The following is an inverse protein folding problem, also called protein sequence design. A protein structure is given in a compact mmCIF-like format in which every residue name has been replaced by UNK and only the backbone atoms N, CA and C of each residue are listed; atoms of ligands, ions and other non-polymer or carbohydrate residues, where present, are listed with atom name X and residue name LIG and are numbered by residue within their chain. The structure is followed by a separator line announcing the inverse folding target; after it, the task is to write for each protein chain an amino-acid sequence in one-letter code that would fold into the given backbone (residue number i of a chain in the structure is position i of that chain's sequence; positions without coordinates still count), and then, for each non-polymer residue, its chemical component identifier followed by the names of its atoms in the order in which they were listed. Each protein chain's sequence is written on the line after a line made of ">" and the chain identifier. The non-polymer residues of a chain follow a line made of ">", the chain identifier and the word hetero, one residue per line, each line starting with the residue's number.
data_IF_806356245233
#
_entry.id   IF_806356245233
#
_cell.length_a   1.000
_cell.length_b   1.000
_cell.length_c   1.000
_cell.angle_alpha   90.00
_cell.angle_beta   90.00
_cell.angle_gamma   90.00
#
_symmetry.space_group_name_H-M   'P 1'
#
loop_
_entity.id
_entity.type
_entity.pdbx_description
1 polymer ?
#
# COMPACT_ATOMS: atom_id res chain seq x y z
N UNK A 1 -0.45 24.07 21.49
CA UNK A 1 -0.52 22.90 22.38
C UNK A 1 -1.79 22.27 21.36
N UNK A 2 -1.67 21.21 20.96
CA UNK A 2 -3.03 20.96 20.03
C UNK A 2 -3.48 19.63 20.71
N UNK A 3 -4.57 19.58 21.22
CA UNK A 3 -5.29 18.03 21.46
C UNK A 3 -6.15 17.80 19.98
N UNK A 4 -4.83 16.70 19.73
CA UNK A 4 -5.56 16.02 18.39
C UNK A 4 -6.94 15.69 18.36
N UNK A 5 -8.03 15.91 17.45
CA UNK A 5 -9.40 15.27 18.00
C UNK A 5 -9.41 14.11 17.49
N UNK A 6 -9.79 13.20 19.05
CA UNK A 6 -9.89 11.80 18.86
C UNK A 6 -11.16 11.43 17.83
N UNK A 7 -11.05 10.76 16.92
CA UNK A 7 -12.46 10.31 16.09
C UNK A 7 -12.71 9.10 16.58
N UNK A 8 -12.61 8.43 17.62
CA UNK A 8 -12.06 7.02 18.08
C UNK A 8 -13.48 6.31 18.42
N UNK A 9 -14.52 6.87 18.84
CA UNK A 9 -15.26 6.42 19.52
C UNK A 9 -16.40 6.05 18.42
N UNK A 10 -15.58 4.84 17.02
CA UNK A 10 -16.77 4.34 16.21
C UNK A 10 -16.38 3.10 16.77
N UNK A 11 -17.10 2.92 17.91
CA UNK A 11 -16.15 1.59 18.51
C UNK A 11 -17.28 0.35 18.08
N UNK A 12 -18.41 0.20 17.39
CA UNK A 12 -19.56 -0.86 16.91
C UNK A 12 -19.98 -1.05 15.81
N UNK A 13 -19.96 0.06 15.22
CA UNK A 13 -20.56 -0.18 13.75
C UNK A 13 -20.09 -0.38 12.88
N UNK A 14 -18.64 0.08 12.39
CA UNK A 14 -17.28 -0.22 11.75
C UNK A 14 -17.28 -1.51 11.77
N UNK A 15 -17.02 -2.42 12.82
CA UNK A 15 -16.78 -3.44 13.37
C UNK A 15 -18.00 -4.62 12.87
N UNK A 16 -19.40 -4.12 13.01
CA UNK A 16 -20.54 -5.17 12.58
C UNK A 16 -20.26 -4.80 10.71
N UNK A 17 -19.94 -3.94 10.40
CA UNK A 17 -20.24 -3.91 8.64
C UNK A 17 -18.93 -4.65 8.12
N UNK A 18 -17.65 -5.19 8.68
CA UNK A 18 -16.42 -5.92 8.42
C UNK A 18 -17.01 -7.24 9.08
N UNK A 19 -17.46 -7.37 9.81
CA UNK A 19 -18.30 -9.03 10.11
C UNK A 19 -19.43 -9.26 9.31
N UNK A 20 -20.20 -8.61 8.89
CA UNK A 20 -20.65 -8.69 7.69
C UNK A 20 -20.17 -9.49 6.64
N UNK A 21 -18.71 -8.96 6.40
CA UNK A 21 -17.87 -9.28 5.12
C UNK A 21 -17.09 -10.98 5.69
N UNK A 22 -16.97 -11.22 7.13
CA UNK A 22 -16.57 -12.78 7.11
C UNK A 22 -17.64 -13.79 6.74
N UNK A 23 -18.92 -13.40 7.02
CA UNK A 23 -20.38 -14.37 7.10
C UNK A 23 -20.54 -14.56 5.28
N UNK A 24 -19.79 -14.44 4.46
CA UNK A 24 -20.07 -14.56 2.87
C UNK A 24 -18.40 -15.26 2.31
N UNK A 25 -17.57 -15.77 3.40
CA UNK A 25 -16.29 -16.41 3.25
C UNK A 25 -16.17 -17.31 4.15
N UNK A 26 -16.49 -18.33 4.19
CA UNK A 26 -16.04 -19.70 4.57
C UNK A 26 -14.77 -20.08 4.85
N UNK A 27 -14.29 -20.20 6.07
CA UNK A 27 -12.87 -21.02 6.23
C UNK A 27 -12.38 -22.25 5.31
N UNK A 28 -11.99 -21.88 3.89
CA UNK A 28 -11.75 -23.07 3.13
C UNK A 28 -10.50 -24.06 3.60
N UNK A 29 -10.34 -25.41 3.31
CA UNK A 29 -9.55 -26.36 3.67
C UNK A 29 -8.60 -26.36 2.68
N UNK A 30 -7.84 -26.76 2.51
CA UNK A 30 -6.90 -27.09 1.58
C UNK A 30 -7.16 -28.18 0.42
N UNK A 31 -8.22 -27.94 -0.78
CA UNK A 31 -8.32 -29.04 -2.08
C UNK A 31 -7.36 -29.30 -2.77
N UNK A 32 -6.96 -30.79 -2.55
CA UNK A 32 -6.17 -31.03 -3.53
C UNK A 32 -6.55 -30.77 -5.30
N UNK A 33 -5.83 -29.67 -5.95
CA UNK A 33 -6.17 -28.96 -6.96
C UNK A 33 -5.20 -29.51 -7.82
N UNK A 34 -4.76 -30.26 -8.76
CA UNK A 34 -4.18 -31.03 -10.35
C UNK A 34 -3.69 -29.92 -10.98
N UNK A 35 -2.51 -29.41 -10.76
CA UNK A 35 -1.57 -28.81 -11.70
C UNK A 35 -2.57 -28.29 -13.03
N UNK A 36 -3.13 -27.05 -13.62
CA UNK A 36 -3.32 -26.36 -14.82
C UNK A 36 -2.48 -25.18 -14.89
N UNK A 37 -1.88 -25.49 -15.79
CA UNK A 37 -0.94 -23.91 -16.31
C UNK A 37 -1.67 -22.74 -16.33
N UNK A 38 -2.60 -22.35 -15.75
CA UNK A 38 -3.22 -20.74 -15.96
C UNK A 38 -1.90 -19.75 -16.16
N UNK A 39 -2.31 -18.47 -16.64
CA UNK A 39 -1.80 -17.93 -17.44
C UNK A 39 -0.38 -17.22 -16.65
N UNK A 40 0.44 -16.79 -17.60
CA UNK A 40 2.15 -16.59 -17.13
C UNK A 40 1.88 -14.97 -16.81
N UNK A 41 1.57 -14.19 -15.64
CA UNK A 41 1.69 -13.02 -15.29
C UNK A 41 2.48 -12.86 -13.76
N UNK A 42 3.16 -13.68 -13.99
CA UNK A 42 3.86 -13.71 -12.36
C UNK A 42 4.83 -12.26 -11.93
N UNK A 43 5.29 -12.03 -12.98
CA UNK A 43 5.87 -10.55 -12.77
C UNK A 43 5.62 -9.31 -13.92
N UNK A 44 4.80 -8.22 -13.55
CA UNK A 44 4.86 -7.00 -13.89
C UNK A 44 5.87 -6.50 -13.32
N UNK A 45 7.08 -5.92 -13.87
CA UNK A 45 8.06 -4.91 -13.90
C UNK A 45 7.58 -3.45 -13.98
N UNK A 46 6.82 -2.94 -12.68
CA UNK A 46 7.05 -1.35 -13.06
C UNK A 46 8.13 -1.05 -12.77
N UNK A 47 8.80 -0.25 -14.31
CA UNK A 47 9.84 0.83 -14.37
C UNK A 47 9.49 2.41 -15.06
N UNK A 48 9.64 3.25 -14.13
CA UNK A 48 9.70 4.40 -14.91
C UNK A 48 10.90 5.17 -14.85
N UNK A 49 11.16 5.92 -15.92
CA UNK A 49 12.15 6.72 -16.04
C UNK A 49 11.38 8.28 -15.63
N UNK A 50 12.06 9.10 -14.47
CA UNK A 50 12.06 10.58 -14.46
C UNK A 50 12.68 11.08 -15.63
N UNK A 51 12.66 11.68 -16.92
CA UNK A 51 13.35 12.37 -17.40
C UNK A 51 12.77 13.78 -17.39
N UNK A 52 14.08 14.66 -16.68
CA UNK A 52 13.93 16.11 -16.12
C UNK A 52 12.82 17.08 -17.00
N UNK A 53 12.26 16.83 -18.14
CA UNK A 53 11.77 17.92 -18.35
C UNK A 53 10.35 17.42 -18.80
N UNK A 54 9.82 16.12 -18.95
CA UNK A 54 8.54 15.29 -19.44
C UNK A 54 8.19 14.59 -18.47
N UNK A 55 7.35 14.74 -17.30
CA UNK A 55 7.29 13.71 -16.20
C UNK A 55 6.09 12.53 -16.89
N UNK A 56 6.91 12.05 -17.60
CA UNK A 56 6.43 10.06 -18.26
C UNK A 56 6.78 9.41 -17.31
N UNK A 57 5.59 8.69 -16.68
CA UNK A 57 5.57 7.24 -15.85
C UNK A 57 5.08 6.33 -17.23
N UNK A 58 6.09 5.43 -16.79
CA UNK A 58 5.68 3.57 -17.84
C UNK A 58 5.27 2.82 -16.82
N UNK A 59 4.20 1.74 -17.43
CA UNK A 59 4.26 0.52 -16.78
C UNK A 59 4.24 -0.24 -17.61
N UNK A 60 4.79 -1.18 -18.05
CA UNK A 60 5.54 -2.41 -19.06
C UNK A 60 4.04 -3.57 -18.34
N UNK A 61 4.02 -4.30 -19.48
CA UNK A 61 2.99 -6.07 -19.17
C UNK A 61 4.18 -6.86 -20.00
N UNK A 62 4.74 -7.78 -19.70
CA UNK A 62 5.86 -8.85 -19.89
C UNK A 62 5.55 -10.19 -19.33
N UNK A 63 5.95 -11.02 -19.89
CA UNK A 63 5.66 -12.15 -20.25
C UNK A 63 7.30 -13.46 -19.73
N UNK A 64 7.57 -13.10 -18.67
CA UNK A 64 8.97 -13.09 -18.12
C UNK A 64 8.64 -14.57 -18.46
N UNK A 65 8.29 -15.88 -17.99
CA UNK A 65 9.02 -17.03 -17.68
C UNK A 65 8.64 -17.50 -18.98
N UNK A 66 8.24 -17.44 -19.86
CA UNK A 66 8.32 -17.52 -21.52
C UNK A 66 9.59 -17.47 -21.85
N UNK A 67 9.50 -15.95 -22.40
CA UNK A 67 10.34 -15.10 -23.18
C UNK A 67 10.68 -14.35 -23.24
N UNK A 68 10.44 -13.26 -21.37
CA UNK A 68 10.57 -12.65 -21.40
C UNK A 68 10.12 -10.92 -22.36
N UNK A 69 8.87 -10.88 -23.20
CA UNK A 69 8.66 -10.18 -24.37
C UNK A 69 7.63 -9.20 -23.41
N UNK A 70 7.50 -7.85 -23.83
CA UNK A 70 6.98 -7.04 -23.97
C UNK A 70 5.72 -7.12 -24.59
N UNK A 71 4.55 -7.39 -23.88
CA UNK A 71 3.38 -7.62 -24.32
C UNK A 71 2.19 -6.04 -24.45
N UNK A 72 2.47 -5.25 -23.13
CA UNK A 72 1.89 -4.07 -23.62
C UNK A 72 2.86 -2.74 -23.05
N UNK A 73 2.31 -1.43 -23.05
CA UNK A 73 2.90 -0.42 -22.28
C UNK A 73 1.53 0.90 -22.51
N UNK A 74 1.63 1.10 -20.88
CA UNK A 74 0.63 2.32 -20.46
C UNK A 74 1.35 3.51 -19.94
N UNK A 75 1.41 4.55 -21.14
CA UNK A 75 2.42 5.04 -20.57
C UNK A 75 0.81 6.60 -19.82
N UNK A 76 1.59 7.41 -18.65
CA UNK A 76 1.41 8.62 -17.89
C UNK A 76 1.87 9.82 -18.29
N UNK A 77 1.57 10.45 -19.33
CA UNK A 77 2.12 11.81 -19.68
C UNK A 77 1.29 13.20 -18.79
N UNK A 78 2.80 14.17 -18.32
CA UNK A 78 2.89 14.97 -17.44
C UNK A 78 2.23 14.79 -16.04
N UNK A 79 2.76 13.44 -15.53
CA UNK A 79 2.25 13.49 -14.09
C UNK A 79 3.36 12.41 -12.96
N UNK A 80 3.18 12.78 -12.27
CA UNK A 80 4.15 11.94 -10.88
C UNK A 80 3.52 10.84 -10.56
N UNK A 81 3.87 9.66 -11.01
CA UNK A 81 3.95 8.37 -10.55
C UNK A 81 4.88 7.88 -9.51
N UNK A 82 4.87 7.81 -8.56
CA UNK A 82 6.24 7.25 -7.88
C UNK A 82 6.49 5.68 -7.53
N UNK A 83 7.31 5.19 -8.68
CA UNK A 83 7.27 4.14 -8.79
C UNK A 83 8.18 3.20 -8.11
N UNK A 84 9.61 4.52 -7.17
CA UNK A 84 10.31 3.69 -6.37
C UNK A 84 9.73 2.69 -5.43
N UNK A 85 10.30 1.35 -5.28
CA UNK A 85 9.98 0.28 -4.32
C UNK A 85 8.29 -0.08 -4.95
N UNK A 86 7.73 0.12 -5.81
CA UNK A 86 6.51 0.35 -6.24
C UNK A 86 5.18 1.28 -5.66
N UNK A 87 5.91 2.04 -4.76
CA UNK A 87 5.34 2.92 -3.88
C UNK A 87 3.53 3.62 -4.40
N UNK A 88 3.24 3.95 -5.66
CA UNK A 88 2.49 4.19 -6.74
C UNK A 88 1.97 3.74 -7.23
N UNK A 89 2.32 2.01 -7.29
CA UNK A 89 1.74 1.40 -8.08
C UNK A 89 0.94 -0.11 -7.12
N UNK A 90 -0.35 -0.67 -7.24
CA UNK A 90 0.09 -2.08 -6.43
C UNK A 90 -1.02 -2.81 -7.29
N UNK A 91 -0.74 -4.53 -7.16
CA UNK A 91 -1.10 -5.04 -7.89
C UNK A 91 -2.04 -6.27 -7.24
N UNK A 92 -3.27 -6.30 -7.34
CA UNK A 92 -3.95 -7.73 -6.87
C UNK A 92 -4.84 -8.52 -7.80
N UNK A 93 -4.04 -9.75 -8.08
CA UNK A 93 -4.71 -10.76 -9.35
C UNK A 93 -4.45 -10.09 -10.59
N UNK A 94 -5.25 -9.83 -11.30
CA UNK A 94 -5.37 -9.74 -12.69
C UNK A 94 -5.66 -7.41 -12.78
N UNK A 95 -5.71 -7.47 -11.25
CA UNK A 95 -5.83 -5.55 -11.58
C UNK A 95 -4.55 -5.19 -10.89
N UNK A 96 -4.24 -3.60 -11.45
CA UNK A 96 -3.46 -2.58 -11.43
C UNK A 96 -3.96 -1.56 -11.07
N UNK A 97 -3.42 -1.25 -9.84
CA UNK A 97 -3.84 0.53 -9.27
C UNK A 97 -2.88 1.12 -9.30
N UNK A 98 -2.94 2.41 -10.01
CA UNK A 98 -1.95 3.20 -10.04
C UNK A 98 -2.41 4.77 -9.83
N UNK A 99 -1.44 5.25 -8.69
CA UNK A 99 -1.36 6.78 -8.02
C UNK A 99 -0.82 7.97 -8.92
N UNK A 100 -1.73 8.68 -9.28
CA UNK A 100 -1.64 9.86 -10.50
C UNK A 100 -1.73 11.05 -8.61
N UNK A 101 -0.48 11.28 -8.57
CA UNK A 101 -0.06 12.34 -7.52
C UNK A 101 -0.42 13.85 -8.34
N UNK A 102 -0.20 13.90 -9.33
CA UNK A 102 -0.18 15.39 -9.64
C UNK A 102 -2.14 15.66 -10.35
N UNK A 103 -2.21 14.33 -10.92
CA UNK A 103 -3.72 14.38 -11.06
C UNK A 103 -4.99 13.83 -9.98
N UNK A 104 -4.20 13.79 -8.50
CA UNK A 104 -4.80 13.02 -7.67
C UNK A 104 -6.16 12.21 -8.28
N UNK A 105 -5.46 11.60 -8.70
CA UNK A 105 -6.39 10.17 -9.47
C UNK A 105 -6.10 8.30 -9.27
N UNK A 106 -6.63 7.51 -9.04
CA UNK A 106 -6.21 6.42 -8.70
C UNK A 106 -6.61 5.70 -10.03
N UNK A 107 -5.93 5.48 -11.56
CA UNK A 107 -5.92 4.79 -11.92
C UNK A 107 -6.04 2.96 -11.91
N UNK A 108 -7.27 2.56 -12.35
CA UNK A 108 -7.25 0.77 -11.90
C UNK A 108 -7.45 0.59 -13.68
N UNK A 109 -6.45 -0.55 -13.92
CA UNK A 109 -6.41 -1.03 -15.45
C UNK A 109 -6.52 -2.94 -14.74
N UNK A 110 -6.90 -3.44 -16.11
CA UNK A 110 -7.28 -4.90 -15.96
C UNK A 110 -6.04 -5.45 -16.74
N UNK A 111 -5.48 -6.39 -16.47
CA UNK A 111 -4.41 -7.10 -17.49
C UNK A 111 -4.99 -8.20 -17.43
N UNK A 112 -5.01 -8.34 -18.94
CA UNK A 112 -6.06 -9.37 -19.85
C UNK A 112 -4.77 -10.60 -19.55
N UNK A 113 -5.36 -11.99 -19.97
CA UNK A 113 -4.87 -13.04 -20.13
C UNK A 113 -3.90 -12.91 -21.69
N UNK A 114 -4.14 -12.23 -22.70
CA UNK A 114 -2.90 -11.78 -23.75
C UNK A 114 -1.96 -10.66 -23.16
N UNK A 115 -2.19 -10.29 -21.88
CA UNK A 115 -0.86 -9.83 -21.53
C UNK A 115 -1.36 -7.87 -22.03
N UNK A 116 -3.00 -7.74 -22.49
CA UNK A 116 -3.12 -6.52 -22.56
C UNK A 116 -3.30 -5.23 -21.31
N UNK A 117 -3.19 -4.44 -21.31
CA UNK A 117 -3.43 -3.29 -20.16
C UNK A 117 -4.12 -2.71 -20.40
N UNK A 118 -5.57 -3.11 -19.99
CA UNK A 118 -7.21 -1.73 -20.36
C UNK A 118 -7.37 -1.29 -19.17
N UNK A 119 -7.52 0.15 -19.43
CA UNK A 119 -8.33 0.51 -18.48
C UNK A 119 -9.71 0.64 -18.30
N UNK A 120 -9.70 0.27 -16.68
CA UNK A 120 -10.74 -0.17 -16.42
C UNK A 120 -11.47 1.08 -15.28
N UNK A 121 -11.19 1.94 -14.51
CA UNK A 121 -11.75 3.57 -14.00
C UNK A 121 -10.48 4.03 -13.47
N UNK A 122 -11.10 5.45 -13.54
CA UNK A 122 -10.28 6.20 -12.89
C UNK A 122 -11.20 6.80 -11.87
N UNK A 123 -10.52 7.18 -10.76
CA UNK A 123 -10.81 7.62 -9.49
C UNK A 123 -10.30 9.02 -8.67
N UNK A 124 -11.30 9.57 -8.61
CA UNK A 124 -10.35 11.10 -8.62
C UNK A 124 -11.29 12.05 -8.16
N UNK A 125 -11.18 13.42 -9.40
CA UNK A 125 -12.46 14.11 -9.78
C UNK A 125 -13.90 13.45 -9.65
N UNK A 126 -14.00 12.33 -10.84
CA UNK A 126 -14.95 11.50 -10.96
C UNK A 126 -14.95 10.15 -10.12
N UNK A 127 -16.03 9.09 -9.94
CA UNK A 127 -15.93 8.16 -9.45
C UNK A 127 -16.91 7.00 -10.28
N UNK A 128 -17.53 7.70 -11.12
CA UNK A 128 -18.52 7.09 -12.09
C UNK A 128 -18.10 7.51 -13.64
N UNK A 129 -18.40 6.92 -14.52
CA UNK A 129 -17.97 7.27 -15.76
C UNK A 129 -18.68 7.87 -16.47
N UNK A 130 -19.81 7.94 -15.99
CA UNK A 130 -21.07 9.19 -15.92
C UNK A 130 -20.72 10.43 -14.90
N UNK A 131 -20.54 10.33 -14.36
CA UNK A 131 -20.50 11.74 -13.40
C UNK A 131 -19.81 12.86 -13.74
N UNK A 132 -18.98 13.17 -15.15
CA UNK A 132 -18.81 14.42 -15.45
C UNK A 132 -20.03 14.95 -16.64
N UNK A 133 -20.96 14.33 -17.14
CA UNK A 133 -21.62 14.36 -18.01
C UNK A 133 -22.93 14.73 -17.31
N UNK A 134 -23.14 14.36 -15.91
CA UNK A 134 -24.18 14.91 -14.90
C UNK A 134 -23.87 16.08 -14.42
N UNK A 135 -22.35 16.25 -13.88
CA UNK A 135 -22.28 17.17 -13.73
C UNK A 135 -22.26 18.61 -14.07
N UNK A 136 -21.47 18.15 -15.33
CA UNK A 136 -21.61 19.38 -16.52
C UNK A 136 -23.40 19.36 -16.95
N UNK A 137 -23.83 18.69 -16.82
CA UNK A 137 -25.58 18.89 -16.99
C UNK A 137 -26.16 19.54 -16.10
N UNK A 138 -25.84 19.90 -14.77
CA UNK A 138 -26.19 20.04 -13.03
C UNK A 138 -25.55 21.77 -13.65
N UNK A 139 -24.26 21.93 -13.93
CA UNK A 139 -23.45 23.63 -14.00
C UNK A 139 -24.56 24.39 -15.03
N UNK A 140 -24.73 23.76 -16.20
CA UNK A 140 -25.54 24.64 -17.01
C UNK A 140 -27.12 24.78 -16.48
N UNK A 141 -27.93 24.01 -15.64
CA UNK A 141 -28.76 24.21 -15.61
C UNK A 141 -29.06 25.60 -14.44
N UNK A 142 -27.74 25.62 -13.64
CA UNK A 142 -27.29 26.76 -12.43
C UNK A 142 -27.32 27.98 -12.97
N UNK A 143 -26.55 28.18 -14.56
CA UNK A 143 -26.16 29.40 -14.86
C UNK A 143 -27.24 29.80 -15.83
N UNK A 144 -28.24 29.45 -15.66
CA UNK A 144 -29.62 29.68 -16.52
C UNK A 144 -30.46 30.81 -15.55
N UNK A 145 -30.26 30.82 -13.86
CA UNK A 145 -30.76 31.43 -13.10
C UNK A 145 -30.06 33.23 -13.22
N UNK A 146 -28.71 33.56 -13.35
CA UNK A 146 -28.27 34.57 -13.18
C UNK A 146 -27.22 35.21 -14.19
N UNK A 147 -27.98 36.01 -15.23
CA UNK A 147 -27.14 37.25 -15.89
C UNK A 147 -27.98 37.06 -17.55
N UNK A 148 -29.01 37.91 -17.26
CA UNK A 148 -29.27 38.98 -18.24
C UNK A 148 -28.00 40.26 -18.14
N UNK A 149 -27.41 40.55 -19.49
CA UNK A 149 -26.41 40.79 -19.94
C UNK A 149 -24.90 41.26 -19.45
N UNK A 150 -23.88 40.66 -20.13
CA UNK A 150 -22.75 41.44 -20.82
C UNK A 150 -21.95 40.99 -21.88
N UNK A 151 -21.34 41.62 -22.85
CA UNK A 151 -20.91 41.31 -24.45
C UNK A 151 -19.42 40.56 -24.23
N UNK A 152 -19.62 39.71 -25.09
CA UNK A 152 -18.38 39.78 -25.91
C UNK A 152 -16.86 39.59 -25.17
N UNK A 153 -16.06 38.48 -24.29
CA UNK A 153 -14.64 38.58 -25.19
C UNK A 153 -14.33 37.19 -24.95
N UNK A 154 -13.75 36.18 -25.86
CA UNK A 154 -13.47 34.81 -25.40
C UNK A 154 -12.17 34.70 -24.83
N UNK A 155 -12.03 33.92 -23.39
CA UNK A 155 -10.81 33.43 -23.33
C UNK A 155 -11.78 31.71 -22.31
N UNK A 156 -11.50 30.77 -22.79
CA UNK A 156 -11.72 29.58 -22.17
C UNK A 156 -11.02 29.25 -21.13
N UNK A 157 -11.11 30.06 -19.74
CA UNK A 157 -10.66 29.54 -18.50
C UNK A 157 -11.50 29.23 -17.65
N UNK A 158 -11.75 28.04 -17.11
CA UNK A 158 -12.88 27.77 -16.40
C UNK A 158 -12.13 28.38 -14.78
N UNK A 159 -12.95 29.41 -14.60
CA UNK A 159 -12.56 29.70 -13.02
C UNK A 159 -12.46 28.70 -12.24
N UNK A 160 -10.92 28.46 -11.60
CA UNK A 160 -10.81 27.12 -11.30
C UNK A 160 -11.27 27.46 -9.26
N UNK A 161 -11.61 28.46 -8.81
CA UNK A 161 -11.64 29.09 -7.64
C UNK A 161 -12.96 28.18 -6.82
N UNK A 162 -14.11 28.26 -7.83
CA UNK A 162 -15.28 27.91 -7.32
C UNK A 162 -16.05 26.62 -8.07
N UNK A 163 -14.42 25.44 -8.26
CA UNK A 163 -15.47 24.19 -8.82
C UNK A 163 -15.92 23.49 -7.34
N UNK A 164 -17.06 22.92 -7.20
CA UNK A 164 -17.43 22.33 -6.17
C UNK A 164 -16.69 21.16 -6.30
N UNK A 165 -16.24 20.91 -5.04
CA UNK A 165 -15.55 19.29 -4.35
C UNK A 165 -16.27 18.50 -4.86
N UNK A 166 -15.45 17.24 -5.71
CA UNK A 166 -16.81 16.35 -6.56
C UNK A 166 -15.72 15.26 -5.91
N UNK A 167 -16.44 14.18 -6.34
CA UNK A 167 -15.63 12.89 -6.65
C UNK A 167 -15.42 12.30 -5.43
N UNK A 168 -14.21 11.76 -5.20
CA UNK A 168 -13.72 10.67 -3.65
C UNK A 168 -13.59 12.12 -2.37
N UNK A 169 -13.54 13.14 -3.00
CA UNK A 169 -12.99 14.65 -1.91
C UNK A 169 -14.54 14.78 -1.22
N UNK A 170 -15.36 14.78 -2.15
CA UNK A 170 -16.75 15.03 -1.73
C UNK A 170 -17.28 14.12 -0.70
N UNK A 171 -16.90 12.69 -1.35
CA UNK A 171 -17.54 11.88 -0.49
C UNK A 171 -17.18 11.24 0.59
N UNK A 172 -15.46 11.44 0.64
CA UNK A 172 -14.81 11.58 2.21
C UNK A 172 -15.28 12.75 3.32
N UNK A 173 -15.91 13.86 2.74
CA UNK A 173 -16.32 14.59 3.03
C UNK A 173 -17.60 14.38 3.67
N UNK A 174 -18.39 13.84 3.10
CA UNK A 174 -19.99 13.07 3.47
C UNK A 174 -19.67 12.30 4.43
N UNK A 175 -19.10 11.33 4.29
CA UNK A 175 -18.89 10.15 5.30
C UNK A 175 -18.32 10.80 6.65
N UNK A 176 -17.17 11.58 6.68
CA UNK A 176 -16.79 12.23 7.43
C UNK A 176 -17.77 13.11 8.60
N UNK A 177 -18.91 14.10 7.47
CA UNK A 177 -19.71 14.60 8.35
C UNK A 177 -21.17 13.46 8.84
N UNK A 178 -21.33 12.61 8.11
CA UNK A 178 -22.18 11.78 8.48
C UNK A 178 -21.95 10.87 9.67
N UNK A 179 -20.94 10.81 9.84
CA UNK A 179 -20.59 9.78 11.00
C UNK A 179 -20.29 10.48 12.04
N UNK A 180 -19.75 11.78 12.66
CA UNK A 180 -19.83 12.58 13.77
C UNK A 180 -20.78 13.49 13.97
N UNK A 181 -22.45 12.99 12.82
CA UNK A 181 -24.14 13.81 13.20
C UNK A 181 -24.12 12.57 13.54
N UNK A 182 -23.99 11.58 13.61
CA UNK A 182 -24.63 10.26 13.97
C UNK A 182 -24.08 9.82 15.49
N UNK A 183 -22.99 10.26 15.92
CA UNK A 183 -22.48 9.87 17.10
C UNK A 183 -23.18 9.89 18.09
N UNK A 184 -24.14 11.27 18.06
CA UNK A 184 -24.57 12.02 19.29
C UNK A 184 -26.07 11.86 19.10
N UNK A 185 -27.05 11.83 19.90
CA UNK A 185 -28.33 11.58 19.62
C UNK A 185 -28.95 13.03 20.10
N UNK A 186 -28.44 14.17 20.95
CA UNK A 186 -28.89 15.34 21.61
C UNK A 186 -28.56 16.19 20.30
N UNK A 187 -29.70 17.28 19.85
CA UNK A 187 -29.39 18.10 18.56
C UNK A 187 -28.02 19.03 18.68
N UNK A 188 -28.13 19.40 19.96
CA UNK A 188 -27.05 20.58 20.73
C UNK A 188 -25.46 19.89 20.48
N UNK A 189 -25.79 19.22 21.59
CA UNK A 189 -24.18 17.82 21.45
C UNK A 189 -23.52 17.61 19.81
N UNK A 190 -24.62 17.46 18.90
CA UNK A 190 -24.32 17.30 17.87
C UNK A 190 -23.86 18.51 16.50
N UNK A 191 -24.48 19.62 17.40
CA UNK A 191 -23.92 20.72 16.20
C UNK A 191 -22.45 20.81 16.89
N UNK A 192 -22.34 21.18 18.62
CA UNK A 192 -20.89 21.09 18.83
C UNK A 192 -19.91 20.17 18.40
N UNK A 193 -20.09 18.97 18.62
CA UNK A 193 -19.39 17.89 18.02
C UNK A 193 -18.84 18.31 16.38
N UNK A 194 -19.83 18.85 15.37
CA UNK A 194 -19.52 19.03 14.51
C UNK A 194 -18.35 20.12 14.35
N UNK A 195 -19.07 21.28 14.58
CA UNK A 195 -18.26 23.26 14.88
C UNK A 195 -16.61 22.15 15.21
N UNK A 196 -16.51 21.11 16.46
CA UNK A 196 -14.87 21.37 16.93
C UNK A 196 -14.27 19.78 15.68
N UNK A 197 -14.76 19.17 15.19
CA UNK A 197 -14.36 17.77 14.10
C UNK A 197 -14.36 18.14 13.28
N UNK A 198 -15.49 18.88 12.81
CA UNK A 198 -15.50 18.23 11.37
C UNK A 198 -15.82 20.33 10.66
N UNK A 199 -16.27 21.23 11.16
CA UNK A 199 -15.99 22.66 10.44
C UNK A 199 -14.53 23.39 10.68
N UNK A 200 -14.01 22.94 12.50
CA UNK A 200 -12.32 23.33 12.62
C UNK A 200 -11.60 22.79 11.60
N UNK A 201 -11.41 21.87 10.93
CA UNK A 201 -10.96 20.99 10.50
C UNK A 201 -11.08 21.21 8.83
N UNK A 202 -12.01 21.60 8.49
CA UNK A 202 -12.53 21.43 7.21
C UNK A 202 -11.53 21.35 6.09
N UNK A 203 -10.80 22.97 6.30
CA UNK A 203 -10.01 23.30 4.99
C UNK A 203 -8.72 21.93 5.16
N UNK A 204 -8.40 21.28 6.36
CA UNK A 204 -7.69 20.48 6.58
C UNK A 204 -8.08 19.18 5.48
N UNK A 205 -9.22 19.02 5.85
CA UNK A 205 -9.88 17.40 5.06
C UNK A 205 -9.75 18.18 3.89
N UNK A 206 -10.18 18.89 3.00
CA UNK A 206 -10.27 19.84 1.74
C UNK A 206 -8.72 19.24 1.29
N UNK A 207 -7.72 19.77 1.86
CA UNK A 207 -6.19 19.71 1.54
C UNK A 207 -5.93 18.71 1.67
N UNK A 208 -6.47 17.07 1.99
CA UNK A 208 -5.56 15.82 1.84
C UNK A 208 -5.44 15.65 0.15
N UNK A 209 -4.44 14.92 0.17
CA UNK A 209 -3.95 14.39 -1.25
C UNK A 209 -3.71 13.02 -1.10
N UNK A 210 -4.51 11.80 -2.30
CA UNK A 210 -3.84 10.53 -1.94
C UNK A 210 -3.03 10.37 -2.56
N UNK A 211 -2.59 9.88 -1.03
CA UNK A 211 -0.37 9.52 -0.93
C UNK A 211 -0.12 8.10 -1.73
N UNK A 212 -1.15 7.27 -1.62
CA UNK A 212 -1.04 5.52 -1.65
C UNK A 212 -2.48 5.01 -1.52
N UNK A 213 -2.39 3.97 -2.57
CA UNK A 213 -3.55 2.84 -2.62
C UNK A 213 -2.56 1.50 -1.99
N UNK A 214 -3.82 0.42 -1.66
CA UNK A 214 -3.58 -0.99 -1.82
C UNK A 214 -5.01 -1.39 -2.39
N UNK A 215 -5.20 -2.36 -2.49
CA UNK A 215 -6.42 -3.42 -2.75
C UNK A 215 -6.17 -4.00 -1.85
N UNK A 216 -7.45 -4.01 -0.78
CA UNK A 216 -7.81 -5.15 0.46
C UNK A 216 -8.75 -6.51 -0.39
N UNK A 217 -9.47 -6.09 -1.42
CA UNK A 217 -9.76 -6.99 -2.37
C UNK A 217 -10.13 -6.82 -3.68
N UNK A 218 -11.10 -7.54 -4.95
CA UNK A 218 -10.70 -6.79 -6.11
C UNK A 218 -12.07 -5.75 -5.80
N UNK A 219 -12.95 -5.54 -4.85
CA UNK A 219 -13.87 -3.96 -4.40
C UNK A 219 -13.23 -2.98 -3.49
N UNK A 220 -12.33 -3.46 -2.99
CA UNK A 220 -12.08 -2.32 -1.80
C UNK A 220 -10.79 -1.90 -1.54
N UNK A 221 -10.62 -0.57 -1.65
CA UNK A 221 -9.18 0.11 -1.74
C UNK A 221 -9.22 0.61 -0.25
N UNK A 222 -7.94 0.30 -0.11
CA UNK A 222 -7.24 1.41 1.19
C UNK A 222 -6.78 2.28 0.46
N UNK A 223 -7.26 3.52 0.72
CA UNK A 223 -6.25 4.61 0.64
C UNK A 223 -5.90 5.26 1.64
N UNK A 224 -4.72 5.97 1.09
CA UNK A 224 -3.56 6.87 2.35
C UNK A 224 -3.56 8.07 1.83
N UNK A 225 -4.55 8.98 2.42
CA UNK A 225 -4.48 10.72 2.24
C UNK A 225 -3.51 10.93 3.52
N UNK A 226 -3.18 12.24 2.70
CA UNK A 226 -1.99 12.88 3.78
C UNK A 226 -1.92 14.78 3.02
N UNK A 227 -1.13 15.54 3.62
CA UNK A 227 -0.54 16.58 3.57
C UNK A 227 -0.34 16.83 2.18
N UNK A 228 -0.38 17.86 1.16
CA UNK A 228 0.70 17.75 0.26
C UNK A 228 2.09 18.16 0.32
N UNK A 229 2.59 18.49 1.57
CA UNK A 229 3.92 18.41 2.21
C UNK A 229 4.51 17.44 2.17
N UNK A 230 4.08 16.27 2.33
CA UNK A 230 4.38 14.73 2.60
C UNK A 230 5.34 14.54 1.36
N UNK A 231 4.79 14.80 0.37
CA UNK A 231 5.94 14.50 -0.91
C UNK A 231 7.33 14.81 -1.37
N UNK A 232 7.11 15.90 -0.64
CA UNK A 232 8.64 16.58 -0.48
C UNK A 232 9.58 16.68 0.32
N UNK A 233 9.20 16.21 1.70
CA UNK A 233 9.72 16.18 3.30
C UNK A 233 10.05 14.43 3.77
N UNK A 234 11.33 14.57 3.85
CA UNK A 234 12.39 13.61 4.44
C UNK A 234 11.53 12.81 6.01
N UNK A 235 11.14 13.80 6.56
CA UNK A 235 10.42 13.15 7.89
C UNK A 235 8.87 13.34 7.61
N UNK A 236 8.41 12.05 7.00
CA UNK A 236 6.84 12.10 7.00
C UNK A 236 5.91 11.75 8.33
N UNK A 237 7.15 10.92 9.14
CA UNK A 237 6.18 10.40 10.10
C UNK A 237 5.60 11.77 11.18
N UNK A 238 5.76 12.91 11.13
CA UNK A 238 5.01 13.63 11.89
C UNK A 238 4.16 14.78 11.51
N UNK A 239 3.50 14.60 10.31
CA UNK A 239 2.67 15.08 9.40
C UNK A 239 1.53 14.02 9.24
N UNK A 240 0.20 14.21 10.01
CA UNK A 240 -1.16 14.09 9.94
C UNK A 240 -1.17 13.04 8.54
N UNK A 241 -1.59 11.85 9.01
CA UNK A 241 -2.63 10.83 7.71
C UNK A 241 -3.42 10.25 8.44
N UNK A 242 -4.27 10.08 6.96
CA UNK A 242 -5.57 9.54 7.43
C UNK A 242 -5.78 8.12 6.20
N UNK A 243 -6.34 7.20 6.24
CA UNK A 243 -6.67 5.79 5.78
C UNK A 243 -8.09 5.87 5.51
N UNK A 244 -8.41 5.80 4.25
CA UNK A 244 -10.02 5.76 4.02
C UNK A 244 -10.33 4.18 3.04
N UNK A 245 -11.07 3.27 3.82
CA UNK A 245 -11.25 1.95 2.99
C UNK A 245 -12.57 2.45 1.86
N UNK A 246 -12.47 2.41 0.53
CA UNK A 246 -13.11 3.03 -0.43
C UNK A 246 -14.01 1.54 -1.20
N UNK A 247 -14.84 1.50 -1.39
CA UNK A 247 -15.68 0.68 -2.65
C UNK A 247 -15.28 1.34 -3.74
N UNK A 248 -15.09 0.63 -4.87
CA UNK A 248 -14.74 0.59 -5.88
C UNK A 248 -16.42 1.10 -6.47
N UNK A 249 -17.37 -0.44 -6.68
CA UNK A 249 -18.54 -0.37 -7.24
C UNK A 249 -19.49 0.47 -7.10
N UNK A 250 -19.84 0.37 -5.57
CA UNK A 250 -20.59 1.31 -4.64
C UNK A 250 -20.31 2.69 -4.73
N UNK A 251 -19.06 2.85 -5.16
CA UNK A 251 -18.38 4.51 -4.80
C UNK A 251 -18.50 4.84 -3.24
N UNK A 252 -18.65 4.19 -2.41
CA UNK A 252 -18.67 4.90 -1.32
C UNK A 252 -17.35 5.18 -0.35
N UNK A 253 -17.36 5.57 0.74
CA UNK A 253 -16.15 5.12 1.62
C UNK A 253 -16.79 4.63 3.11
N UNK A 254 -16.40 3.24 3.03
CA UNK A 254 -16.80 2.58 3.99
C UNK A 254 -16.27 2.96 5.63
N UNK A 255 -15.03 3.29 5.65
CA UNK A 255 -14.35 3.64 6.77
C UNK A 255 -13.39 5.15 6.57
N UNK A 256 -13.18 5.71 7.69
CA UNK A 256 -11.92 7.00 7.77
C UNK A 256 -11.47 6.52 8.83
N UNK A 257 -10.17 6.28 9.31
CA UNK A 257 -8.88 6.19 10.28
C UNK A 257 -8.02 7.22 10.07
N UNK A 258 -7.53 7.70 11.34
CA UNK A 258 -6.40 8.32 11.91
C UNK A 258 -5.12 7.06 11.56
N UNK A 259 -3.62 8.13 11.41
CA UNK A 259 -2.70 7.01 11.55
C UNK A 259 -2.11 6.05 12.32
N UNK A 260 -2.55 6.56 13.79
CA UNK A 260 -2.45 5.76 15.11
C UNK A 260 -3.88 5.14 15.59
N UNK A 261 -5.11 5.54 14.41
CA UNK A 261 -6.25 4.75 15.03
C UNK A 261 -6.00 2.87 15.82
N UNK A 262 -6.66 2.48 16.65
CA UNK A 262 -6.28 1.32 17.44
C UNK A 262 -7.22 0.35 16.65
N UNK A 263 -9.13 0.98 16.50
CA UNK A 263 -9.29 0.10 15.54
C UNK A 263 -8.97 -0.58 13.91
N UNK A 264 -8.00 0.50 13.47
CA UNK A 264 -7.45 -0.02 12.22
C UNK A 264 -6.11 -1.13 12.50
N UNK A 265 -5.64 -0.94 13.73
CA UNK A 265 -4.45 -1.76 14.09
C UNK A 265 -5.36 -3.18 14.81
N UNK A 266 -6.52 -3.00 15.21
CA UNK A 266 -6.81 -4.80 15.18
C UNK A 266 -7.44 -5.62 14.11
N UNK A 267 -7.78 -4.41 13.42
CA UNK A 267 -8.26 -5.23 11.92
C UNK A 267 -6.91 -5.67 11.42
N UNK A 268 -6.00 -4.73 11.47
CA UNK A 268 -4.72 -5.28 10.81
C UNK A 268 -3.68 -6.41 11.55
N UNK A 269 -3.87 -6.54 12.76
CA UNK A 269 -3.24 -7.64 13.41
C UNK A 269 -3.96 -8.55 13.75
N UNK A 270 -5.00 -8.88 12.83
CA UNK A 270 -6.05 -10.11 13.21
C UNK A 270 -6.56 -10.23 11.28
N UNK A 271 -6.15 -9.67 10.79
CA UNK A 271 -6.66 -10.05 8.86
C UNK A 271 -5.06 -9.61 8.51
N UNK A 272 -3.95 -9.53 9.05
CA UNK A 272 -2.64 -9.31 8.18
C UNK A 272 -2.73 -9.79 7.17
N UNK A 273 -2.60 -10.80 6.04
CA UNK A 273 -2.94 -11.86 5.28
C UNK A 273 -3.50 -11.24 4.36
N UNK A 274 -4.70 -10.49 4.58
CA UNK A 274 -5.63 -9.62 3.36
C UNK A 274 -4.95 -7.92 3.36
N UNK A 275 -4.14 -7.80 3.82
CA UNK A 275 -2.74 -6.29 3.65
C UNK A 275 -2.02 -6.90 2.41
N UNK A 276 -1.38 -7.89 2.73
CA UNK A 276 -0.38 -8.71 1.34
C UNK A 276 -0.97 -8.94 0.18
N UNK A 277 -2.22 -8.67 -0.12
CA UNK A 277 -2.76 -9.17 -1.30
C UNK A 277 -2.08 -10.14 -2.06
N UNK A 278 -1.70 -11.23 -1.62
CA UNK A 278 -1.39 -12.43 -2.19
C UNK A 278 -1.99 -13.16 -3.09
N UNK A 279 -1.71 -12.99 -4.53
CA UNK A 279 -2.14 -13.90 -5.38
C UNK A 279 -2.76 -15.43 -4.91
N UNK A 280 -3.74 -15.37 -5.29
CA UNK A 280 -4.75 -16.98 -4.63
C UNK A 280 -4.06 -18.25 -5.50
N UNK A 281 -2.95 -17.44 -6.54
CA UNK A 281 -3.08 -18.82 -7.66
C UNK A 281 -2.13 -19.26 -7.48
N UNK A 282 -0.85 -18.76 -6.75
CA UNK A 282 0.75 -19.38 -6.44
C UNK A 282 1.30 -19.79 -5.67
N UNK A 283 1.66 -21.40 -5.56
CA UNK A 283 1.79 -22.14 -4.18
C UNK A 283 3.02 -21.61 -3.93
N UNK A 284 3.80 -20.74 -4.07
CA UNK A 284 4.97 -20.45 -3.39
C UNK A 284 4.83 -19.02 -2.46
N UNK A 285 3.90 -18.41 -2.65
CA UNK A 285 3.56 -17.46 -1.74
C UNK A 285 2.59 -17.54 -0.49
N UNK A 286 2.84 -18.99 0.12
CA UNK A 286 2.31 -19.61 0.99
C UNK A 286 3.57 -19.53 1.68
N UNK A 287 4.85 -19.34 1.44
CA UNK A 287 5.84 -18.98 2.13
C UNK A 287 6.10 -18.28 2.90
N UNK A 288 5.22 -16.61 2.80
CA UNK A 288 5.21 -15.27 3.13
C UNK A 288 4.58 -15.81 4.42
N UNK A 289 5.66 -15.44 5.71
CA UNK A 289 4.90 -15.41 7.04
C UNK A 289 4.22 -13.92 7.78
N UNK A 290 3.36 -14.04 7.96
CA UNK A 290 2.52 -13.19 9.00
C UNK A 290 2.17 -13.48 10.07
N UNK A 291 2.06 -12.44 10.79
CA UNK A 291 0.70 -12.80 12.22
C UNK A 291 -0.06 -13.24 12.30
N UNK A 292 -0.85 -13.37 11.23
CA UNK A 292 -2.34 -14.12 11.00
C UNK A 292 -1.96 -15.73 10.45
N UNK A 293 -0.49 -15.87 9.94
CA UNK A 293 -0.64 -17.30 8.88
C UNK A 293 0.45 -18.12 10.01
N UNK A 294 1.29 -17.37 10.34
CA UNK A 294 2.65 -18.14 11.36
C UNK A 294 2.19 -17.98 13.20
N UNK A 295 2.30 -18.91 13.47
CA UNK A 295 2.49 -18.76 15.19
C UNK A 295 3.86 -17.91 15.79
N UNK A 296 5.00 -18.17 14.93
CA UNK A 296 6.33 -17.49 15.50
C UNK A 296 6.35 -16.13 15.14
N UNK A 297 5.55 -15.80 14.05
CA UNK A 297 5.66 -14.44 13.88
C UNK A 297 4.65 -13.78 14.95
N UNK A 298 3.72 -14.35 15.45
CA UNK A 298 2.88 -13.81 15.92
C UNK A 298 3.43 -13.43 17.49
N UNK A 299 3.45 -14.58 18.12
CA UNK A 299 4.79 -14.95 19.14
C UNK A 299 5.74 -13.47 19.04
N UNK A 300 6.83 -13.77 17.99
CA UNK A 300 7.69 -12.15 17.86
C UNK A 300 6.57 -10.90 18.02
N UNK A 301 5.54 -10.52 17.26
CA UNK A 301 4.72 -9.75 17.54
C UNK A 301 3.98 -8.98 18.64
N UNK A 302 3.93 -10.23 19.49
CA UNK A 302 3.26 -9.96 21.01
C UNK A 302 4.70 -9.71 21.94
N UNK A 303 5.56 -10.02 21.51
CA UNK A 303 6.31 -9.94 22.37
C UNK A 303 7.51 -8.71 22.03
N UNK A 304 7.26 -7.74 20.62
CA UNK A 304 7.32 -6.63 20.53
C UNK A 304 6.11 -5.53 21.07
N UNK A 305 5.07 -5.97 21.43
CA UNK A 305 4.06 -5.24 21.69
C UNK A 305 4.15 -5.18 23.25
N UNK A 306 4.58 -6.43 24.10
CA UNK A 306 4.99 -6.68 25.63
C UNK A 306 6.24 -5.86 25.87
N UNK A 307 7.10 -5.73 25.06
CA UNK A 307 8.45 -4.89 25.08
C UNK A 307 8.03 -3.24 24.85
N UNK A 308 6.85 -2.69 24.20
CA UNK A 308 6.96 -1.20 23.85
C UNK A 308 6.48 -0.55 24.99
N UNK A 309 7.46 0.66 25.18
CA UNK A 309 7.15 1.85 26.34
C UNK A 309 5.64 2.20 26.09
N UNK A 310 4.99 2.66 25.19
CA UNK A 310 4.00 2.71 24.91
C UNK A 310 3.40 2.47 23.46
N UNK A 311 1.59 1.80 23.68
CA UNK A 311 0.89 1.24 22.99
C UNK A 311 0.66 1.66 21.84
N UNK A 312 0.51 3.32 21.90
CA UNK A 312 0.07 4.07 20.85
C UNK A 312 1.03 4.18 19.95
N UNK A 313 2.39 4.26 20.58
CA UNK A 313 4.00 4.64 19.51
C UNK A 313 3.79 3.74 18.79
N UNK A 314 4.02 2.09 19.52
CA UNK A 314 3.97 0.80 18.60
C UNK A 314 2.27 0.62 17.53
N UNK A 315 1.74 1.25 17.72
CA UNK A 315 0.17 0.92 16.78
C UNK A 315 0.70 1.77 15.49
N UNK A 316 1.20 3.19 16.15
CA UNK A 316 1.79 4.35 15.09
C UNK A 316 2.90 3.67 13.76
N UNK A 317 3.98 2.73 14.74
CA UNK A 317 4.56 2.07 14.19
C UNK A 317 4.25 1.33 13.67
N UNK A 318 3.49 0.11 13.98
CA UNK A 318 3.11 -0.74 12.78
C UNK A 318 2.20 -0.24 11.42
N UNK A 319 1.29 0.64 12.12
CA UNK A 319 0.56 1.40 10.56
C UNK A 319 1.13 2.55 9.72
N UNK A 320 2.06 2.76 10.19
CA UNK A 320 3.06 3.58 9.11
C UNK A 320 3.46 2.73 8.18
N UNK A 321 3.93 1.46 8.17
CA UNK A 321 4.04 0.50 6.84
C UNK A 321 2.38 0.17 6.10
N UNK A 322 1.40 0.85 6.50
CA UNK A 322 0.31 0.93 5.38
C UNK A 322 0.13 2.19 4.68
N UNK A 323 -0.36 1.78 3.43
CA UNK A 323 -0.68 0.67 2.38
C UNK A 323 0.73 -0.29 2.10
N UNK A 324 0.71 -1.22 2.06
CA UNK A 324 1.95 -2.04 2.24
C UNK A 324 2.73 -1.92 0.74
N UNK A 325 3.30 -2.39 0.16
CA UNK A 325 4.07 -2.70 -1.04
C UNK A 325 3.95 -3.53 -2.04
N UNK A 326 3.50 -3.71 -2.92
CA UNK A 326 3.07 -5.07 -3.52
C UNK A 326 4.60 -5.59 -4.01
N UNK A 327 5.10 -6.90 -3.82
CA UNK A 327 5.95 -7.19 -4.35
C UNK A 327 7.22 -7.05 -3.25
N UNK A 328 7.02 -6.40 -2.09
CA UNK A 328 8.18 -6.48 -1.18
C UNK A 328 8.23 -7.31 -0.27
N UNK A 329 7.84 -8.18 -0.28
CA UNK A 329 8.38 -9.60 0.59
C UNK A 329 8.58 -11.29 -0.33
N UNK A 330 10.09 -11.65 -0.43
CA UNK A 330 9.63 -12.53 -0.92
C UNK A 330 9.32 -13.44 -0.30
N UNK A 331 8.86 -14.95 -1.33
CA UNK A 331 8.00 -15.74 -1.56
C UNK A 331 9.19 -17.32 -1.22
N UNK A 332 10.39 -17.02 -0.73
CA UNK A 332 11.36 -18.18 -1.10
C UNK A 332 11.11 -18.94 0.63
N UNK A 333 10.68 -20.48 0.19
CA UNK A 333 10.94 -21.14 1.42
C UNK A 333 11.85 -21.11 2.82
N UNK A 334 13.00 -20.10 2.33
CA UNK A 334 13.98 -19.99 3.55
C UNK A 334 13.77 -19.23 4.46
N UNK A 335 12.74 -18.10 4.04
CA UNK A 335 12.44 -16.70 4.91
C UNK A 335 11.12 -17.58 5.60
N UNK A 336 10.44 -18.42 5.62
CA UNK A 336 9.28 -19.09 6.18
C UNK A 336 9.81 -19.85 7.66
N UNK A 337 8.81 -18.89 8.74
CA UNK A 337 9.38 -18.78 10.08
C UNK A 337 9.09 -20.04 10.67
N UNK A 338 8.06 -21.08 9.77
CA UNK A 338 7.56 -22.39 10.44
C UNK A 338 9.10 -23.21 10.56
N UNK A 339 9.69 -23.01 8.88
CA UNK A 339 10.95 -23.61 8.88
C UNK A 339 12.43 -23.71 9.43
N UNK A 340 12.74 -22.63 9.29
CA UNK A 340 13.82 -21.91 9.64
C UNK A 340 13.47 -20.52 10.68
N UNK A 341 14.44 -20.83 12.11
CA UNK A 341 14.90 -19.42 12.84
C UNK A 341 16.55 -18.78 12.57
N UNK A 342 16.24 -17.70 11.80
CA UNK A 342 16.84 -16.72 11.97
C UNK A 342 16.78 -15.35 12.46
N UNK A 343 17.68 -14.71 12.23
CA UNK A 343 18.11 -13.07 13.04
C UNK A 343 17.48 -12.37 11.86
N UNK A 344 16.23 -12.01 12.03
CA UNK A 344 15.43 -11.00 11.54
C UNK A 344 16.22 -9.30 10.97
N UNK A 345 16.79 -9.06 12.43
CA UNK A 345 17.71 -7.52 12.30
C UNK A 345 19.06 -8.02 10.86
N UNK A 346 19.14 -8.76 10.75
CA UNK A 346 20.81 -9.16 9.99
C UNK A 346 19.50 -9.43 8.74
N UNK A 347 18.87 -10.38 8.27
CA UNK A 347 17.87 -11.15 7.03
C UNK A 347 16.66 -10.88 7.60
N UNK A 348 15.88 -10.38 6.06
CA UNK A 348 14.17 -10.68 6.50
C UNK A 348 13.65 -10.82 4.63
N UNK A 349 12.24 -11.84 4.99
CA UNK A 349 11.99 -11.44 3.16
C UNK A 349 11.58 -10.29 2.60
N UNK A 350 11.23 -9.00 3.55
CA UNK A 350 10.89 -7.91 3.24
C UNK A 350 12.35 -7.43 2.23
N UNK A 351 12.01 -6.61 1.39
CA UNK A 351 12.79 -6.30 0.03
C UNK A 351 13.44 -4.92 0.88
N UNK A 352 14.50 -4.71 1.76
CA UNK A 352 15.25 -3.71 2.37
C UNK A 352 16.62 -4.07 2.97
N UNK A 353 17.51 -3.18 2.29
CA UNK A 353 19.05 -3.62 2.66
C UNK A 353 19.01 -3.46 4.22
N UNK A 354 19.55 -4.83 4.67
CA UNK A 354 20.36 -5.07 6.01
C UNK A 354 21.59 -4.57 6.48
N UNK A 355 22.15 -4.20 7.99
CA UNK A 355 23.29 -4.15 8.28
C UNK A 355 23.97 -5.13 7.93
N UNK A 356 25.03 -5.07 7.24
CA UNK A 356 26.15 -6.83 7.28
C UNK A 356 26.84 -6.72 8.31
N UNK A 357 27.14 -7.83 8.32
CA UNK A 357 27.85 -8.62 9.34
C UNK A 357 29.00 -9.36 9.59
N UNK A 358 29.93 -9.27 9.65
CA UNK A 358 30.87 -10.05 9.70
C UNK A 358 30.71 -11.67 9.84
N UNK A 359 29.98 -11.88 10.92
CA UNK A 359 29.60 -13.31 11.10
C UNK A 359 28.53 -14.06 10.11
N UNK A 360 28.78 -15.12 9.59
CA UNK A 360 27.45 -15.50 8.96
C UNK A 360 26.27 -15.45 10.10
N UNK A 361 25.67 -15.32 8.91
CA UNK A 361 23.65 -15.17 9.30
C UNK A 361 23.44 -17.06 9.88
N UNK A 362 22.93 -17.36 10.54
CA UNK A 362 22.46 -18.55 11.26
C UNK A 362 21.11 -18.70 11.00
N UNK A 363 20.79 -19.88 9.95
CA UNK A 363 19.28 -21.05 9.55
C UNK A 363 19.00 -22.14 10.19
N UNK A 364 18.24 -22.29 11.13
CA UNK A 364 18.54 -23.41 12.10
C UNK A 364 17.20 -23.80 11.86
N UNK A 365 16.92 -25.07 12.13
CA UNK A 365 15.64 -25.96 11.34
C UNK A 365 14.73 -25.40 12.52
N UNK A 366 13.47 -25.44 12.70
CA UNK A 366 12.46 -25.49 13.24
C UNK A 366 12.16 -26.53 14.01
N UNK A 367 12.06 -27.92 12.60
CA UNK A 367 11.47 -29.03 12.37
C UNK A 367 12.25 -29.85 13.22
N UNK A 368 13.45 -29.85 13.87
CA UNK A 368 14.14 -30.41 14.58
C UNK A 368 15.34 -29.78 15.10
N UNK A 369 14.33 -29.75 16.76
CA UNK A 369 15.09 -29.17 17.83
C UNK A 369 16.44 -27.59 17.71
N UNK A 370 15.76 -27.05 16.87
CA UNK A 370 16.64 -25.55 16.04
C UNK A 370 18.53 -26.10 16.03
N UNK A 371 18.32 -27.30 15.14
CA UNK A 371 19.55 -27.94 14.64
C UNK A 371 20.02 -26.59 13.37
N UNK A 372 21.18 -26.38 13.80
CA UNK A 372 21.83 -25.77 12.45
C UNK A 372 21.67 -25.97 11.25
N UNK A 373 21.08 -25.56 9.93
CA UNK A 373 21.01 -26.24 8.51
C UNK A 373 21.60 -25.31 7.65
N UNK A 374 22.00 -24.31 7.71
CA UNK A 374 23.30 -23.52 6.94
C UNK A 374 23.52 -22.28 7.42
N UNK A 375 24.87 -21.76 6.89
CA UNK A 375 24.66 -20.17 7.18
C UNK A 375 25.57 -19.19 5.74
N UNK A 376 24.87 -17.97 6.03
CA UNK A 376 25.15 -16.67 4.77
C UNK A 376 26.18 -16.29 5.11
N UNK A 377 27.09 -16.07 4.62
CA UNK A 377 28.55 -15.32 4.85
C UNK A 377 28.27 -13.76 3.84
N UNK A 378 28.05 -12.91 4.63
CA UNK A 378 28.35 -11.41 3.85
C UNK A 378 29.74 -10.76 3.91
N UNK A 379 30.44 -11.58 4.61
CA UNK A 379 31.84 -10.63 4.59
C UNK A 379 32.61 -11.36 3.96
N UNK A 380 33.50 -11.11 2.55
CA UNK A 380 34.78 -11.59 2.68
C UNK A 380 35.21 -12.76 3.42
N UNK A 381 36.00 -13.58 2.47
CA UNK A 381 36.13 -15.45 3.58
C UNK A 381 37.58 -14.49 4.16
N UNK A 382 38.35 -13.52 4.53
CA UNK A 382 39.17 -12.87 4.70
C UNK A 382 38.82 -11.65 5.13
N UNK A 383 38.76 -11.44 6.44
CA UNK A 383 38.18 -10.86 7.20
C UNK A 383 38.71 -8.99 6.81
N UNK A 384 37.57 -8.01 6.84
CA UNK A 384 38.16 -6.71 6.62
C UNK A 384 39.01 -6.12 7.10
N UNK A 385 40.60 -5.62 6.92
CA UNK A 385 41.04 -5.19 7.22
C UNK A 385 40.72 -3.67 8.07
N UNK A 386 39.73 -3.06 7.39
CA UNK A 386 39.37 -1.73 7.68
C UNK A 386 37.64 -1.74 8.76
N UNK A 387 37.48 -2.25 10.08
CA UNK A 387 36.14 -2.18 10.45
C UNK A 387 35.35 -1.19 10.58
N UNK A 388 35.99 0.09 10.11
CA UNK A 388 35.73 1.41 10.11
C UNK A 388 33.99 1.64 9.32
N UNK A 389 33.81 1.27 8.54
CA UNK A 389 32.37 1.63 7.56
C UNK A 389 31.62 0.35 7.69
N UNK A 390 30.27 0.87 7.79
CA UNK A 390 29.07 0.26 8.02
C UNK A 390 28.87 -0.28 6.96
N UNK A 391 28.73 -1.60 6.44
CA UNK A 391 28.66 -1.80 4.80
C UNK A 391 27.01 -2.52 5.55
N UNK A 392 26.49 -2.54 4.14
CA UNK A 392 24.80 -3.09 3.91
C UNK A 392 24.78 -4.46 2.99
N UNK A 393 23.64 -5.42 3.48
CA UNK A 393 23.90 -6.31 2.96
C UNK A 393 22.11 -6.48 2.30
N UNK A 394 22.02 -6.59 0.83
CA UNK A 394 20.78 -6.36 0.15
C UNK A 394 20.42 -8.11 -0.34
N UNK A 395 19.76 -9.01 0.23
CA UNK A 395 19.65 -10.03 0.01
C UNK A 395 18.03 -10.33 -0.76
N UNK A 396 18.38 -11.43 -1.93
CA UNK A 396 17.07 -11.88 -3.20
C UNK A 396 17.39 -13.24 -3.15
N UNK A 397 16.84 -14.37 -3.01
CA UNK A 397 16.30 -15.61 -2.55
C UNK A 397 15.08 -15.65 -3.75
N UNK A 398 15.86 -16.80 -4.33
CA UNK A 398 14.99 -17.69 -5.85
C UNK A 398 13.65 -18.15 -4.78
N UNK A 399 12.80 -17.72 -5.17
CA UNK A 399 11.37 -18.42 -4.80
C UNK A 399 11.43 -19.66 -4.54
N UNK A 400 11.84 -21.12 -5.41
CA UNK A 400 12.06 -22.01 -5.73
C UNK A 400 12.76 -22.97 -5.73
N UNK A 401 14.40 -22.24 -5.78
CA UNK A 401 15.57 -23.04 -6.28
C UNK A 401 16.67 -22.48 -5.07
N UNK A 402 16.98 -23.70 -4.62
CA UNK A 402 18.38 -23.50 -3.52
C UNK A 402 19.61 -22.51 -3.78
N UNK A 403 18.80 -20.89 -4.27
CA UNK A 403 19.94 -20.29 -4.67
C UNK A 403 19.48 -18.64 -3.88
N UNK A 404 20.75 -18.25 -3.53
CA UNK A 404 20.50 -16.73 -3.02
C UNK A 404 21.33 -15.83 -3.55
N UNK A 405 21.11 -14.66 -3.51
CA UNK A 405 22.23 -13.67 -3.98
C UNK A 405 22.21 -12.71 -2.70
N UNK A 406 23.18 -12.22 -2.54
CA UNK A 406 24.05 -10.95 -1.38
C UNK A 406 24.52 -9.81 -2.08
N UNK A 407 24.03 -9.04 -1.90
CA UNK A 407 24.74 -7.76 -2.52
C UNK A 407 25.17 -6.70 -1.73
N UNK A 408 26.66 -6.72 -1.33
CA UNK A 408 27.16 -5.87 -0.37
C UNK A 408 27.49 -4.33 -0.85
N UNK A 409 26.74 -3.76 -0.23
CA UNK A 409 26.67 -2.21 -0.30
C UNK A 409 27.79 -1.37 0.49
N UNK A 410 28.57 -0.17 -0.28
CA UNK A 410 29.28 0.87 1.13
C UNK A 410 28.50 1.45 2.08
N UNK A 411 27.43 1.92 1.32
CA UNK A 411 26.53 2.62 1.87
C UNK A 411 24.94 2.78 1.27
N UNK A 412 23.59 3.01 1.40
CA UNK A 412 22.29 2.88 1.15
C UNK A 412 22.53 3.60 -0.48
N UNK A 413 22.93 4.56 -0.87
CA UNK A 413 23.34 5.32 -1.62
C UNK A 413 24.10 4.60 -3.20
N UNK A 414 24.87 4.16 -2.75
CA UNK A 414 26.12 3.56 -3.65
C UNK A 414 25.78 2.10 -4.39
N UNK A 415 26.08 1.88 -5.49
CA UNK A 415 26.16 0.57 -6.15
C UNK A 415 26.59 -0.21 -5.14
N UNK A 416 26.24 -2.15 -5.49
CA UNK A 416 26.86 -2.61 -4.64
C UNK A 416 28.64 -2.93 -5.16
N UNK A 417 29.34 -3.05 -4.14
CA UNK A 417 30.91 -3.11 -4.33
C UNK A 417 31.03 -4.82 -4.57
N UNK A 418 30.35 -5.52 -3.85
CA UNK A 418 30.61 -6.94 -4.22
C UNK A 418 29.12 -8.13 -4.47
N UNK A 419 28.83 -8.79 -4.74
CA UNK A 419 28.17 -9.73 -5.33
C UNK A 419 28.29 -11.34 -4.44
N UNK A 420 27.30 -11.54 -3.93
CA UNK A 420 28.27 -13.03 -3.37
C UNK A 420 26.90 -14.28 -3.39
N UNK A 421 27.08 -15.23 -4.71
CA UNK A 421 26.38 -16.54 -5.36
C UNK A 421 26.20 -17.52 -3.67
N UNK A 422 24.98 -17.63 -3.57
CA UNK A 422 24.65 -18.46 -2.38
C UNK A 422 24.41 -19.81 -3.41
N UNK A 423 24.34 -20.81 -3.60
CA UNK A 423 24.09 -22.03 -4.31
C UNK A 423 24.18 -23.01 -3.47
N UNK A 424 23.08 -24.42 -3.20
CA UNK A 424 23.00 -25.34 -2.28
C UNK A 424 22.80 -26.41 -2.84
N UNK A 425 23.78 -27.39 -3.30
CA UNK A 425 23.74 -29.05 -4.21
C UNK A 425 22.78 -29.38 -2.87
#
# INVERSE_FOLDING_TARGET
>A
MGEVCNVSSASNKSHARFMEWENLYPLRKPQHLRLHPGPILELLRVSGTSQTSAQVAKIHSTRWLEDGFKLDEKVFHNDCVNLTHNMGAFLYDDLLAVVSLRYQTIHILQIRDSGNLVDVRAIGAYCREDDELFINSSSQLAGNRGDLVDNGTNHDQPNSNNSFLSGIKQRLLSFIFREIWSEETDQTQRVQCLKKKFYFHFQDYVDLVILKVQFLDRHHLLIKFGSVDVGASRNTDQLPAFFAVYNMETTEIVAFYQNAADELYLLFERFCDHFHATSINSMYMNFISSHSNNIHALEQLKSMKNKATSISQFVKKMLSSLPLNCQSMSPSPYFDQSLFRFDEKLISATDRPRQSTDHPIRFNSRRQGDILKFKIKTGPEFGSADGRSKKYSHFLFHPVWPLALSFIQPSLFLPPSAVNIHFRR
#
